data_IF_246553857700
#
_entry.id   IF_246553857700
#
_cell.length_a   1.000
_cell.length_b   1.000
_cell.length_c   1.000
_cell.angle_alpha   90.00
_cell.angle_beta   90.00
_cell.angle_gamma   90.00
#
_symmetry.space_group_name_H-M   'P 1'
#
loop_
_entity.id
_entity.type
_entity.pdbx_description
1 polymer ?
#
# COMPACT_ATOMS: atom_id res chain seq x y z
N UNK A 1 64.86 2.57 -0.31
CA UNK A 1 63.42 2.91 -1.49
C UNK A 1 63.21 4.34 -0.53
N UNK A 2 63.34 5.23 -1.35
CA UNK A 2 63.18 6.91 -1.76
C UNK A 2 61.87 7.36 -1.82
N UNK A 3 61.35 7.19 -0.28
CA UNK A 3 60.34 7.77 -0.05
C UNK A 3 60.66 9.43 -0.78
N UNK A 4 60.29 9.54 -1.83
CA UNK A 4 60.25 11.40 -2.57
C UNK A 4 59.05 12.07 -1.73
N UNK A 5 59.44 12.57 -1.08
CA UNK A 5 58.41 13.72 -0.50
C UNK A 5 58.22 14.59 -1.33
N UNK A 6 57.11 15.12 -2.46
CA UNK A 6 57.42 15.26 -3.84
C UNK A 6 56.55 16.61 -3.00
N UNK A 7 57.33 17.80 -3.02
CA UNK A 7 56.75 19.17 -2.39
C UNK A 7 55.82 19.58 -3.15
N UNK A 8 54.35 19.53 -2.87
CA UNK A 8 52.99 19.78 -3.19
C UNK A 8 53.71 21.46 -3.83
N UNK A 9 53.34 21.05 -5.30
CA UNK A 9 53.30 22.76 -6.14
C UNK A 9 52.64 23.37 -5.42
N UNK A 10 52.75 24.77 -5.69
CA UNK A 10 51.97 26.01 -5.22
C UNK A 10 50.52 26.15 -5.88
N UNK A 11 49.45 25.84 -4.97
CA UNK A 11 47.91 26.14 -6.04
C UNK A 11 47.41 24.43 -6.41
N UNK A 12 48.60 23.33 -6.12
CA UNK A 12 47.88 21.86 -6.22
C UNK A 12 46.97 21.83 -4.99
N UNK A 13 47.02 22.15 -3.66
CA UNK A 13 45.82 22.55 -2.58
C UNK A 13 44.79 22.83 -3.21
N UNK A 14 44.71 24.27 -3.75
CA UNK A 14 43.34 25.06 -3.88
C UNK A 14 42.59 24.39 -4.51
N UNK A 15 43.69 23.59 -6.51
CA UNK A 15 42.94 23.14 -6.91
C UNK A 15 42.12 21.77 -6.46
N UNK A 16 42.42 21.61 -6.11
CA UNK A 16 42.16 20.08 -5.25
C UNK A 16 40.41 20.07 -4.38
N UNK A 17 41.01 21.85 -3.48
CA UNK A 17 39.96 21.52 -2.94
C UNK A 17 38.89 22.43 -3.62
N UNK A 18 38.58 23.12 -4.88
CA UNK A 18 37.92 23.16 -5.63
C UNK A 18 36.92 22.44 -6.25
N UNK A 19 37.76 21.09 -6.38
CA UNK A 19 37.30 19.98 -7.35
C UNK A 19 36.35 18.90 -6.57
N UNK A 20 36.51 19.00 -5.17
CA UNK A 20 36.08 18.78 -4.02
C UNK A 20 35.03 19.07 -3.84
N UNK A 21 35.15 20.54 -3.70
CA UNK A 21 33.58 21.60 -3.59
C UNK A 21 33.10 21.01 -4.62
N UNK A 22 33.41 20.94 -5.98
CA UNK A 22 33.04 20.79 -7.19
C UNK A 22 32.06 19.63 -7.17
N UNK A 23 32.54 18.71 -6.90
CA UNK A 23 31.84 17.50 -6.71
C UNK A 23 30.95 17.12 -5.33
N UNK A 24 31.06 18.00 -4.69
CA UNK A 24 29.73 18.21 -3.22
C UNK A 24 28.84 18.99 -3.87
N UNK A 25 29.03 20.16 -4.55
CA UNK A 25 28.12 21.22 -5.65
C UNK A 25 26.87 19.76 -6.35
N UNK A 26 27.52 19.05 -6.94
CA UNK A 26 26.99 17.86 -8.03
C UNK A 26 25.84 17.06 -7.29
N UNK A 27 26.73 16.69 -5.83
CA UNK A 27 25.94 15.73 -5.30
C UNK A 27 24.82 15.97 -4.73
N UNK A 28 24.96 17.60 -3.59
CA UNK A 28 23.81 18.18 -3.38
C UNK A 28 22.49 18.07 -4.93
N UNK A 29 23.02 18.71 -5.51
CA UNK A 29 22.14 19.40 -6.99
C UNK A 29 21.21 17.65 -7.12
N UNK A 30 21.89 16.08 -6.67
CA UNK A 30 21.48 14.81 -7.24
C UNK A 30 20.82 14.76 -6.08
N UNK A 31 21.01 15.00 -4.72
CA UNK A 31 19.95 14.40 -3.59
C UNK A 31 18.53 15.60 -3.53
N UNK A 32 18.58 17.08 -4.12
CA UNK A 32 17.58 17.83 -4.30
C UNK A 32 16.75 17.34 -5.26
N UNK A 33 16.84 16.54 -6.28
CA UNK A 33 16.22 16.18 -7.73
C UNK A 33 15.79 15.00 -7.24
N UNK A 34 16.46 13.85 -6.49
CA UNK A 34 15.82 13.10 -5.13
C UNK A 34 14.68 13.43 -4.78
N UNK A 35 15.11 14.48 -3.76
CA UNK A 35 13.94 14.82 -2.69
C UNK A 35 12.52 15.42 -3.76
N UNK A 36 12.86 16.03 -4.63
CA UNK A 36 11.73 16.36 -5.35
C UNK A 36 10.92 15.12 -6.21
N UNK A 37 11.84 14.22 -6.50
CA UNK A 37 10.88 12.96 -6.72
C UNK A 37 9.95 12.82 -5.60
N UNK A 38 10.25 12.62 -4.50
CA UNK A 38 9.54 11.96 -3.37
C UNK A 38 8.51 12.93 -2.70
N UNK A 39 8.87 13.96 -2.92
CA UNK A 39 7.23 15.31 -2.08
C UNK A 39 6.85 15.35 -3.26
N UNK A 40 6.30 14.93 -5.21
CA UNK A 40 5.65 14.48 -5.60
C UNK A 40 4.38 13.84 -5.21
N UNK A 41 2.81 15.04 -5.22
CA UNK A 41 1.57 14.25 -4.63
C UNK A 41 0.93 13.31 -5.47
N UNK A 42 1.85 13.11 -6.82
CA UNK A 42 1.21 11.82 -7.72
C UNK A 42 1.80 10.53 -7.11
N UNK A 43 1.53 10.01 -6.15
CA UNK A 43 1.79 8.99 -5.05
C UNK A 43 2.54 7.64 -6.42
N UNK A 44 2.56 7.73 -7.26
CA UNK A 44 2.89 6.77 -8.27
C UNK A 44 4.35 7.65 -8.37
N UNK A 45 5.39 7.29 -7.43
CA UNK A 45 6.80 7.25 -7.95
C UNK A 45 7.16 6.54 -9.23
N UNK A 46 7.91 7.12 -10.17
CA UNK A 46 8.05 6.31 -10.97
C UNK A 46 9.75 5.80 -11.05
N UNK A 47 9.96 4.17 -11.32
CA UNK A 47 11.47 3.70 -11.76
C UNK A 47 12.30 4.03 -12.63
N UNK A 48 11.57 4.78 -13.69
CA UNK A 48 12.33 5.42 -14.53
C UNK A 48 13.23 6.74 -14.65
N UNK A 49 12.39 7.66 -13.06
CA UNK A 49 12.91 8.96 -13.25
C UNK A 49 13.84 8.64 -11.97
N UNK A 50 14.12 7.73 -11.33
CA UNK A 50 15.13 6.95 -10.14
C UNK A 50 16.28 6.45 -10.95
N UNK A 51 16.05 5.71 -12.27
CA UNK A 51 17.19 5.20 -13.29
C UNK A 51 17.55 6.85 -14.37
N UNK A 52 16.63 7.62 -14.28
CA UNK A 52 17.64 8.58 -14.50
C UNK A 52 18.10 9.77 -13.90
N UNK A 53 17.83 9.61 -12.79
CA UNK A 53 18.48 10.09 -11.71
C UNK A 53 19.99 9.42 -11.61
N UNK A 54 19.88 8.44 -11.47
CA UNK A 54 21.65 7.05 -11.75
C UNK A 54 22.43 7.53 -12.57
N UNK A 55 21.42 7.92 -13.73
CA UNK A 55 22.43 7.92 -15.16
C UNK A 55 22.92 9.02 -14.79
N UNK A 56 22.53 10.18 -13.94
CA UNK A 56 23.20 11.28 -13.57
C UNK A 56 24.89 11.42 -13.11
N UNK A 57 24.67 10.64 -12.09
CA UNK A 57 26.10 10.64 -11.29
C UNK A 57 27.16 10.56 -11.83
N UNK A 58 28.14 11.09 -11.26
CA UNK A 58 29.06 12.08 -11.51
C UNK A 58 30.38 10.30 -11.32
N UNK A 59 30.76 9.97 -12.59
CA UNK A 59 31.86 8.55 -12.26
C UNK A 59 33.06 8.92 -11.02
N UNK A 60 33.58 10.32 -11.30
CA UNK A 60 34.76 10.52 -10.37
C UNK A 60 34.30 10.72 -8.94
N UNK A 61 33.15 10.65 -8.44
CA UNK A 61 32.54 10.64 -7.16
C UNK A 61 33.35 9.30 -6.31
N UNK A 62 33.38 8.05 -7.10
CA UNK A 62 34.13 6.62 -6.12
C UNK A 62 35.77 7.38 -5.94
N UNK A 63 36.51 8.49 -6.59
CA UNK A 63 37.83 8.50 -6.74
C UNK A 63 38.05 9.98 -5.98
N UNK A 64 37.17 10.61 -5.45
CA UNK A 64 37.31 12.04 -4.96
C UNK A 64 37.23 11.50 -3.38
N UNK A 65 37.94 12.65 -2.72
CA UNK A 65 37.73 12.44 -1.13
C UNK A 65 36.48 12.92 -0.31
N UNK A 66 35.47 13.15 -1.12
CA UNK A 66 34.20 12.88 -0.46
C UNK A 66 33.25 11.25 -0.44
N UNK A 67 33.99 10.33 -1.60
CA UNK A 67 33.28 9.23 -1.85
C UNK A 67 32.65 8.68 -0.55
N UNK A 68 33.58 9.15 0.79
CA UNK A 68 32.69 8.38 2.10
C UNK A 68 31.45 8.78 2.35
N UNK A 69 31.13 10.27 1.88
CA UNK A 69 30.22 10.35 2.23
C UNK A 69 28.71 10.01 1.14
N UNK A 70 29.47 10.33 0.25
CA UNK A 70 28.39 10.12 -1.10
C UNK A 70 27.89 8.80 -0.61
N UNK A 71 28.49 7.59 -0.92
CA UNK A 71 28.49 6.02 -1.31
C UNK A 71 27.43 5.47 -0.65
N UNK A 72 27.14 5.97 0.78
CA UNK A 72 25.73 5.83 1.56
C UNK A 72 23.99 5.80 0.51
N UNK A 73 24.53 7.14 0.25
CA UNK A 73 23.33 7.25 -0.37
C UNK A 73 23.34 7.18 -1.98
N UNK A 74 24.20 6.83 -2.61
CA UNK A 74 23.90 5.88 -3.97
C UNK A 74 23.67 4.85 -3.77
N UNK A 75 24.45 4.19 -3.35
CA UNK A 75 24.27 2.65 -2.22
C UNK A 75 22.94 2.27 -2.41
N UNK A 76 22.43 3.05 -1.16
CA UNK A 76 20.56 3.17 -1.12
C UNK A 76 19.47 3.09 -2.19
N UNK A 77 19.79 4.41 -3.54
CA UNK A 77 19.12 4.69 -4.56
C UNK A 77 19.46 3.25 -5.48
N UNK A 78 20.62 2.87 -5.37
CA UNK A 78 20.89 1.90 -6.22
C UNK A 78 20.19 0.34 -5.39
N UNK A 79 20.05 0.35 -4.55
CA UNK A 79 19.30 -0.99 -4.01
C UNK A 79 17.89 -0.09 -4.04
N UNK A 80 17.25 0.27 -4.02
CA UNK A 80 16.00 0.58 -4.07
C UNK A 80 14.96 0.81 -5.26
N UNK A 81 16.29 1.17 -6.47
CA UNK A 81 16.15 0.86 -8.04
C UNK A 81 15.74 -0.99 -8.13
N UNK A 82 16.64 -1.64 -7.71
CA UNK A 82 16.94 -2.91 -7.90
C UNK A 82 15.18 -3.51 -7.02
N UNK A 83 15.56 -3.49 -5.75
CA UNK A 83 13.91 -4.09 -4.76
C UNK A 83 12.80 -3.84 -6.17
N UNK A 84 12.71 -2.61 -6.41
CA UNK A 84 11.49 -2.25 -7.17
C UNK A 84 11.68 -2.99 -8.32
N UNK A 85 12.59 -3.04 -9.30
CA UNK A 85 12.88 -3.78 -10.11
C UNK A 85 12.33 -5.29 -9.85
N UNK A 86 13.22 -5.72 -9.32
CA UNK A 86 12.57 -7.22 -8.58
C UNK A 86 10.94 -7.52 -8.17
N UNK A 87 10.45 -6.75 -7.51
CA UNK A 87 9.08 -6.19 -7.35
C UNK A 87 7.64 -6.43 -8.72
N UNK A 88 8.70 -5.58 -9.19
CA UNK A 88 7.73 -5.19 -10.82
C UNK A 88 7.62 -6.61 -11.16
N UNK A 89 8.74 -7.06 -11.73
CA UNK A 89 9.15 -8.41 -12.17
C UNK A 89 8.21 -9.28 -11.40
N UNK A 90 8.41 -9.88 -10.21
CA UNK A 90 7.59 -10.50 -9.68
C UNK A 90 5.96 -10.62 -9.94
N UNK A 91 5.49 -8.98 -9.56
CA UNK A 91 4.34 -8.52 -9.92
C UNK A 91 3.78 -9.34 -11.67
N UNK A 92 4.47 -8.48 -12.30
CA UNK A 92 4.29 -9.32 -14.01
C UNK A 92 4.61 -10.75 -13.72
N UNK A 93 5.19 -11.81 -13.37
CA UNK A 93 5.24 -12.90 -13.87
C UNK A 93 4.01 -13.63 -12.77
N UNK A 94 3.45 -12.90 -11.78
CA UNK A 94 2.57 -13.26 -11.03
C UNK A 94 0.86 -13.28 -12.25
N UNK A 95 0.90 -12.05 -12.74
CA UNK A 95 -0.37 -11.91 -13.80
C UNK A 95 -0.13 -12.91 -14.83
N UNK A 96 1.20 -13.02 -14.94
CA UNK A 96 1.19 -14.12 -16.49
C UNK A 96 0.64 -15.42 -16.01
N UNK A 97 0.66 -15.88 -14.80
CA UNK A 97 0.45 -17.27 -14.80
C UNK A 97 -1.07 -17.04 -14.00
N UNK A 98 -1.60 -15.71 -13.60
CA UNK A 98 -2.92 -15.59 -13.56
C UNK A 98 -4.01 -16.24 -15.17
N UNK A 99 -4.21 -17.59 -14.61
CA UNK A 99 -5.71 -18.21 -15.64
C UNK A 99 -6.40 -17.07 -14.62
N UNK A 100 -6.67 -16.02 -15.75
CA UNK A 100 -8.49 -15.48 -15.78
C UNK A 100 -9.12 -16.92 -16.05
N UNK A 101 -10.18 -17.46 -15.33
CA UNK A 101 -11.18 -18.35 -15.36
C UNK A 101 -11.90 -17.88 -16.84
N UNK A 102 -11.75 -18.98 -17.60
CA UNK A 102 -12.67 -18.81 -18.31
C UNK A 102 -13.73 -18.19 -18.12
N UNK A 103 -14.67 -17.31 -17.85
CA UNK A 103 -15.90 -17.16 -17.22
C UNK A 103 -16.90 -18.17 -18.21
N UNK A 104 -17.20 -19.51 -17.30
CA UNK A 104 -17.72 -20.43 -18.43
C UNK A 104 -18.98 -19.55 -18.87
N UNK A 105 -19.13 -19.76 -20.14
CA UNK A 105 -19.94 -18.46 -20.79
C UNK A 105 -21.63 -18.41 -19.79
N UNK A 106 -20.99 -17.28 -19.46
CA UNK A 106 -22.47 -16.61 -18.43
C UNK A 106 -23.72 -17.60 -19.14
N UNK A 107 -24.78 -17.81 -18.18
CA UNK A 107 -25.83 -18.56 -18.89
C UNK A 107 -26.03 -17.25 -19.57
N UNK A 108 -27.00 -17.72 -20.62
CA UNK A 108 -27.44 -17.02 -21.65
C UNK A 108 -28.52 -15.96 -21.56
N UNK A 109 -29.01 -15.95 -20.13
CA UNK A 109 -29.86 -15.13 -19.40
C UNK A 109 -29.43 -14.26 -18.37
N UNK A 110 -27.48 -14.74 -18.16
CA UNK A 110 -27.16 -14.01 -16.90
C UNK A 110 -26.30 -12.79 -17.65
N UNK A 111 -26.57 -12.11 -17.67
CA UNK A 111 -25.39 -10.55 -17.94
C UNK A 111 -24.75 -10.04 -16.77
N UNK A 112 -23.60 -10.44 -16.67
CA UNK A 112 -22.92 -10.04 -14.85
C UNK A 112 -22.78 -8.49 -14.88
N UNK A 113 -23.09 -7.78 -16.10
CA UNK A 113 -22.86 -5.84 -16.01
C UNK A 113 -24.11 -5.58 -15.90
N UNK A 114 -25.09 -6.09 -15.99
CA UNK A 114 -26.86 -5.99 -15.40
C UNK A 114 -26.89 -6.34 -14.55
N UNK A 115 -26.01 -7.54 -13.72
CA UNK A 115 -26.44 -8.13 -12.27
C UNK A 115 -26.19 -6.68 -10.95
N UNK A 116 -25.43 -5.92 -11.13
CA UNK A 116 -25.61 -4.44 -10.10
C UNK A 116 -27.37 -4.25 -9.84
N UNK A 117 -27.40 -3.70 -11.29
CA UNK A 117 -29.12 -2.99 -11.55
C UNK A 117 -30.08 -3.87 -10.98
N UNK A 118 -30.34 -5.14 -11.12
CA UNK A 118 -31.28 -6.34 -10.62
C UNK A 118 -31.02 -6.56 -9.21
N UNK A 119 -30.31 -5.76 -8.57
CA UNK A 119 -29.78 -6.11 -7.15
C UNK A 119 -30.43 -5.12 -6.36
N UNK A 120 -30.17 -3.37 -7.07
CA UNK A 120 -30.85 -2.67 -6.65
C UNK A 120 -32.36 -2.08 -5.60
N UNK A 121 -33.12 -2.88 -6.38
CA UNK A 121 -34.30 -2.93 -5.68
C UNK A 121 -34.81 -3.92 -4.90
N UNK A 122 -33.85 -5.08 -4.98
CA UNK A 122 -33.67 -5.50 -3.56
C UNK A 122 -32.98 -5.03 -2.27
N UNK A 123 -31.66 -4.31 -2.88
CA UNK A 123 -30.99 -3.79 -1.93
C UNK A 123 -31.99 -2.26 -1.03
N UNK A 124 -32.34 -1.88 -1.88
CA UNK A 124 -33.83 -0.66 -1.42
C UNK A 124 -34.80 -1.31 -0.65
N UNK A 125 -35.24 -2.26 -1.14
CA UNK A 125 -36.06 -3.11 -0.12
C UNK A 125 -36.09 -3.27 1.09
N UNK A 126 -34.90 -4.14 0.91
CA UNK A 126 -34.20 -4.75 2.59
C UNK A 126 -33.80 -3.27 3.42
N UNK A 127 -32.83 -2.05 2.51
CA UNK A 127 -32.85 -0.86 3.36
C UNK A 127 -34.27 -0.53 4.33
N UNK A 128 -35.14 -0.68 3.33
CA UNK A 128 -36.52 0.00 4.08
C UNK A 128 -37.21 -1.19 5.05
N UNK A 129 -36.83 -1.78 5.25
CA UNK A 129 -37.38 -3.45 6.40
C UNK A 129 -36.16 -2.67 7.17
N UNK A 130 -34.98 -3.15 7.20
CA UNK A 130 -34.08 -2.81 8.12
C UNK A 130 -34.28 -1.52 8.76
N UNK A 131 -34.52 -0.61 8.08
CA UNK A 131 -34.69 0.59 9.48
C UNK A 131 -36.36 0.91 9.76
N UNK A 132 -37.26 -0.04 8.90
CA UNK A 132 -38.56 0.18 9.97
C UNK A 132 -38.22 -0.71 11.02
N UNK A 133 -37.49 -1.72 11.01
CA UNK A 133 -37.55 -3.08 11.94
C UNK A 133 -36.83 -1.83 12.93
N UNK A 134 -34.95 -1.58 12.64
CA UNK A 134 -34.52 -0.72 13.42
C UNK A 134 -34.90 0.84 14.04
N UNK A 135 -36.15 1.02 13.72
CA UNK A 135 -37.08 2.49 14.27
C UNK A 135 -37.27 2.33 15.95
N UNK A 136 -36.83 3.47 16.58
CA UNK A 136 -37.05 3.28 17.83
C UNK A 136 -38.51 2.57 18.58
N UNK A 137 -39.67 3.13 17.57
CA UNK A 137 -40.73 2.49 17.62
C UNK A 137 -41.01 0.95 17.25
N UNK A 138 -40.56 0.69 16.39
CA UNK A 138 -40.25 -0.78 16.35
C UNK A 138 -39.55 -1.59 17.47
N UNK A 139 -38.22 -1.00 18.07
CA UNK A 139 -37.97 -1.93 19.22
C UNK A 139 -38.28 -1.89 20.32
N UNK A 140 -39.42 -0.51 20.64
CA UNK A 140 -40.32 -0.32 21.67
C UNK A 140 -41.81 -1.17 21.97
N UNK A 141 -41.70 -1.49 20.52
CA UNK A 141 -42.84 -2.27 20.12
C UNK A 141 -42.77 -4.03 20.51
N UNK A 142 -42.13 -4.08 19.74
CA UNK A 142 -41.44 -5.42 20.26
C UNK A 142 -41.00 -5.53 21.69
N UNK A 143 -40.10 -4.63 22.36
CA UNK A 143 -39.80 -4.93 24.29
C UNK A 143 -40.97 -5.10 24.85
N UNK A 144 -42.15 -4.33 24.52
CA UNK A 144 -43.42 -4.15 24.75
C UNK A 144 -44.17 -5.34 24.49
N UNK A 145 -44.01 -6.01 23.31
CA UNK A 145 -44.73 -7.46 23.09
C UNK A 145 -43.78 -8.60 23.74
N UNK A 146 -42.72 -8.76 23.88
CA UNK A 146 -42.11 -9.47 24.75
C UNK A 146 -42.10 -9.76 26.20
N UNK A 147 -42.14 -7.89 26.38
CA UNK A 147 -42.57 -8.18 27.89
C UNK A 147 -44.10 -8.65 28.90
N UNK A 148 -44.97 -8.53 27.68
CA UNK A 148 -46.43 -8.98 27.61
C UNK A 148 -46.80 -10.45 27.03
N UNK A 149 -45.49 -10.95 26.95
CA UNK A 149 -45.47 -12.21 26.20
C UNK A 149 -45.38 -13.85 27.43
N UNK A 150 -46.81 -13.63 27.71
CA UNK A 150 -46.56 -15.07 28.91
C UNK A 150 -46.22 -16.76 28.15
N UNK A 151 -44.99 -16.72 27.88
CA UNK A 151 -44.32 -17.91 27.43
C UNK A 151 -44.99 -19.00 27.72
N UNK A 152 -45.81 -19.38 26.56
CA UNK A 152 -46.32 -20.95 26.33
C UNK A 152 -45.04 -22.24 25.52
N UNK A 153 -44.70 -21.46 25.09
CA UNK A 153 -44.12 -22.11 23.52
C UNK A 153 -42.80 -22.32 23.84
N UNK A 154 -41.68 -21.62 24.06
CA UNK A 154 -40.41 -21.80 24.07
C UNK A 154 -39.57 -22.64 24.84
N UNK A 155 -39.87 -23.26 26.05
CA UNK A 155 -38.96 -23.73 27.26
C UNK A 155 -39.10 -25.26 26.76
N UNK A 156 -38.89 -25.41 25.45
CA UNK A 156 -38.57 -26.59 24.67
C UNK A 156 -37.23 -26.47 23.68
N UNK A 157 -36.99 -25.29 23.23
CA UNK A 157 -36.26 -25.07 22.06
C UNK A 157 -34.70 -24.21 21.68
N UNK A 158 -34.65 -22.99 22.89
CA UNK A 158 -33.89 -22.24 22.52
C UNK A 158 -33.27 -21.92 23.89
N UNK A 159 -31.89 -22.44 23.87
CA UNK A 159 -30.72 -22.03 25.21
C UNK A 159 -30.72 -20.35 25.38
N UNK A 160 -31.03 -19.90 26.89
CA UNK A 160 -31.13 -17.84 26.97
C UNK A 160 -29.60 -17.45 26.13
N UNK A 161 -30.73 -16.54 25.21
CA UNK A 161 -29.03 -15.99 24.31
C UNK A 161 -29.34 -14.89 25.57
N UNK A 162 -27.62 -14.80 26.21
CA UNK A 162 -27.66 -13.96 27.29
C UNK A 162 -27.71 -12.48 26.46
N UNK A 163 -27.55 -11.19 27.32
CA UNK A 163 -27.54 -10.18 26.96
C UNK A 163 -26.61 -9.12 26.15
N UNK A 164 -26.16 -10.12 25.20
CA UNK A 164 -25.36 -9.10 24.27
C UNK A 164 -25.90 -9.44 22.92
N UNK A 165 -26.79 -9.35 22.84
CA UNK A 165 -27.75 -8.88 21.48
C UNK A 165 -27.75 -7.34 21.67
N UNK A 166 -27.98 -6.56 22.41
CA UNK A 166 -28.29 -4.59 22.81
C UNK A 166 -27.11 -4.30 22.67
N UNK A 167 -25.60 -4.72 22.38
CA UNK A 167 -24.31 -4.14 22.21
C UNK A 167 -23.70 -4.25 20.65
N UNK A 168 -24.21 -4.42 19.96
CA UNK A 168 -23.63 -3.97 18.53
C UNK A 168 -22.89 -2.51 18.25
N UNK A 169 -21.94 -2.57 19.34
CA UNK A 169 -20.86 -1.36 18.84
C UNK A 169 -20.23 -1.25 17.16
N UNK A 170 -20.39 -0.31 16.33
CA UNK A 170 -20.40 -0.74 14.94
C UNK A 170 -19.19 -0.46 14.98
N UNK A 171 -17.76 -0.23 15.34
CA UNK A 171 -16.83 -0.69 15.04
C UNK A 171 -16.30 -1.82 14.65
N UNK A 172 -17.24 -2.62 15.01
CA UNK A 172 -16.61 -4.70 15.19
C UNK A 172 -16.50 -4.72 13.59
N UNK A 173 -16.54 -4.09 12.25
CA UNK A 173 -17.41 -4.79 10.92
C UNK A 173 -15.79 -4.87 10.13
N UNK A 174 -14.55 -4.16 10.95
CA UNK A 174 -13.44 -3.79 9.85
C UNK A 174 -12.94 -4.99 9.88
N UNK A 175 -12.66 -6.22 10.67
CA UNK A 175 -11.89 -7.06 10.57
C UNK A 175 -12.21 -8.53 10.21
N UNK A 176 -12.13 -8.45 8.90
CA UNK A 176 -12.44 -10.31 8.17
C UNK A 176 -11.83 -10.14 7.02
N UNK A 177 -10.80 -10.33 6.86
CA UNK A 177 -9.89 -10.64 5.80
C UNK A 177 -8.54 -10.86 6.46
N UNK A 178 -8.45 -12.28 6.59
CA UNK A 178 -7.30 -12.67 6.81
C UNK A 178 -7.34 -14.39 6.58
N UNK A 179 -7.09 -14.83 4.98
CA UNK A 179 -6.36 -15.73 4.49
C UNK A 179 -6.41 -17.23 5.20
N UNK A 180 -6.42 -17.82 4.13
CA UNK A 180 -6.58 -19.05 4.26
C UNK A 180 -5.26 -19.43 3.45
N UNK A 181 -4.14 -19.60 3.69
CA UNK A 181 -2.85 -20.04 3.26
C UNK A 181 -2.74 -21.80 3.37
N UNK A 182 -3.04 -22.34 3.11
CA UNK A 182 -3.12 -23.45 3.42
C UNK A 182 -1.48 -24.20 2.15
N UNK A 183 -0.96 -24.83 3.29
CA UNK A 183 0.33 -25.82 3.22
C UNK A 183 0.47 -26.93 4.52
N UNK A 184 1.29 -27.85 4.37
CA UNK A 184 1.93 -28.41 3.17
C UNK A 184 0.50 -29.79 2.75
#
# INVERSE_FOLDING_TARGET
MESRDVEPKPGTTLKKLMEERQHLIEFMAMVRKRSYILTRVDSTFSLDELRSLQATWNPKWSDSGISTLIYPFLSYISNEIADREESHAEIQSRLENVSVPAINKPHPDFDPLSMPENLEACYANYTKCHDAASASEAQKSLQKWYNNWTGGFMDTMLPPIGSSFLNHDPKSSQNHWVSSRSRP
#
